data_IF_141398762295
#
_entry.id   IF_141398762295
#
_cell.length_a   1.000
_cell.length_b   1.000
_cell.length_c   1.000
_cell.angle_alpha   90.00
_cell.angle_beta   90.00
_cell.angle_gamma   90.00
#
_symmetry.space_group_name_H-M   'P 1'
#
loop_
_entity.id
_entity.type
_entity.pdbx_description
1 polymer ?
#
# COMPACT_ATOMS: atom_id res chain seq x y z
N UNK A 1 13.83 5.98 10.44
CA UNK A 1 12.53 6.26 9.30
C UNK A 1 12.99 5.90 8.42
N UNK A 2 12.71 4.76 7.93
CA UNK A 2 12.91 4.06 6.63
C UNK A 2 11.40 4.62 5.74
N UNK A 3 12.28 4.88 4.42
CA UNK A 3 10.89 4.94 3.33
C UNK A 3 11.08 3.70 2.12
N UNK A 4 10.23 3.24 2.57
CA UNK A 4 9.66 2.27 1.24
C UNK A 4 8.72 2.29 -0.01
N UNK A 5 9.66 1.58 -0.76
CA UNK A 5 7.82 2.06 -1.88
C UNK A 5 6.95 0.71 -2.46
N UNK A 6 5.82 0.69 -2.89
CA UNK A 6 5.12 -0.45 -3.39
C UNK A 6 4.33 -0.03 -4.83
N UNK A 7 4.47 -1.17 -5.34
CA UNK A 7 3.69 -0.56 -7.09
C UNK A 7 2.39 -1.76 -6.60
N UNK A 8 1.71 -1.31 -6.74
CA UNK A 8 0.43 -2.07 -7.34
C UNK A 8 -0.33 -1.32 -7.81
N UNK A 9 0.20 -0.50 -9.21
CA UNK A 9 -0.68 -0.62 -10.64
C UNK A 9 -0.83 -1.99 -11.20
N UNK A 10 -2.37 -1.88 -11.71
CA UNK A 10 -2.78 -2.95 -12.94
C UNK A 10 -3.23 -4.11 -11.87
N UNK A 11 -3.50 -3.57 -10.48
CA UNK A 11 -4.20 -4.54 -9.50
C UNK A 11 -5.28 -4.01 -9.47
N UNK A 12 -6.48 -4.61 -9.13
CA UNK A 12 -8.18 -4.62 -9.04
C UNK A 12 -7.85 -5.25 -7.38
N UNK A 13 -8.85 -3.84 -6.99
CA UNK A 13 -9.70 -4.55 -5.30
C UNK A 13 -9.75 -6.30 -5.09
N UNK A 14 -9.43 -6.63 -4.31
CA UNK A 14 -9.25 -6.20 -3.07
C UNK A 14 -7.32 -5.96 -3.27
N UNK A 15 -6.79 -6.40 -4.25
CA UNK A 15 -5.19 -6.37 -3.85
C UNK A 15 -4.03 -5.60 -3.73
N UNK A 16 -4.58 -4.53 -3.96
CA UNK A 16 -3.68 -3.39 -3.77
C UNK A 16 -3.99 -3.42 -2.14
N UNK A 17 -4.80 -3.17 -1.50
CA UNK A 17 -5.04 -3.10 -0.27
C UNK A 17 -4.34 -4.34 0.90
N UNK A 18 -4.45 -5.54 0.33
CA UNK A 18 -4.08 -6.61 0.78
C UNK A 18 -2.34 -6.22 1.08
N UNK A 19 -1.46 -6.30 -0.19
CA UNK A 19 -0.33 -5.86 -0.69
C UNK A 19 0.26 -4.31 0.41
N UNK A 20 -0.35 -3.13 0.49
CA UNK A 20 -0.44 -2.39 1.72
C UNK A 20 -0.07 -3.25 2.88
N UNK A 21 -1.27 -3.90 3.52
CA UNK A 21 -1.47 -4.04 4.51
C UNK A 21 -0.29 -5.63 5.09
N UNK A 22 0.23 -6.47 3.73
CA UNK A 22 1.50 -7.08 3.70
C UNK A 22 2.87 -6.45 4.43
N UNK A 23 3.08 -5.05 3.28
CA UNK A 23 3.42 -4.48 3.65
C UNK A 23 4.10 -3.85 5.14
N UNK A 24 3.06 -3.27 5.62
CA UNK A 24 2.61 -2.53 6.92
C UNK A 24 3.13 -3.36 7.92
N UNK A 25 2.64 -4.76 8.03
CA UNK A 25 3.09 -5.72 8.70
C UNK A 25 4.04 -6.13 9.31
N UNK A 26 5.41 -5.69 7.89
CA UNK A 26 6.81 -5.77 8.49
C UNK A 26 7.43 -4.42 8.11
N UNK A 27 6.90 -3.40 8.72
CA UNK A 27 7.58 -1.96 9.09
C UNK A 27 7.72 -1.70 10.29
N UNK A 28 8.68 -0.69 10.78
CA UNK A 28 8.44 -0.46 12.18
C UNK A 28 7.53 0.55 11.82
N UNK A 29 7.20 1.19 13.68
CA UNK A 29 6.50 2.38 13.84
C UNK A 29 7.37 3.49 13.17
N UNK A 30 6.82 4.41 12.67
CA UNK A 30 7.86 5.61 11.92
C UNK A 30 7.98 5.66 10.48
N UNK A 31 8.18 4.09 10.10
CA UNK A 31 8.60 4.25 8.24
C UNK A 31 7.31 4.33 7.60
N UNK A 32 7.24 5.06 6.52
CA UNK A 32 6.80 5.35 5.57
C UNK A 32 6.50 4.67 4.69
N UNK A 33 5.45 4.46 4.14
CA UNK A 33 4.90 3.45 2.43
C UNK A 33 4.89 4.50 1.71
N UNK A 34 5.12 4.64 0.29
CA UNK A 34 4.53 5.14 -0.86
C UNK A 34 4.06 3.84 -1.69
N UNK A 35 2.52 4.33 -1.92
CA UNK A 35 2.03 3.06 -2.64
C UNK A 35 1.36 3.51 -4.13
N UNK A 36 2.15 3.31 -5.26
CA UNK A 36 1.68 3.20 -6.48
C UNK A 36 0.27 3.06 -6.96
N UNK A 37 -1.21 3.50 -6.95
CA UNK A 37 -2.30 2.48 -7.43
C UNK A 37 -2.84 3.18 -8.77
N UNK A 38 -3.25 2.60 -9.51
CA UNK A 38 -4.23 2.77 -10.25
C UNK A 38 -5.78 2.61 -10.31
N UNK A 39 -5.90 1.64 -8.95
CA UNK A 39 -7.68 1.51 -8.50
C UNK A 39 -8.07 2.52 -8.19
N UNK A 40 -9.11 3.01 -8.48
CA UNK A 40 -9.60 4.05 -7.76
C UNK A 40 -10.75 3.29 -6.07
N UNK A 41 -10.78 2.43 -6.16
CA UNK A 41 -11.41 1.56 -5.16
C UNK A 41 -10.44 2.21 -4.17
N UNK A 42 -9.26 1.67 -3.62
CA UNK A 42 -7.68 1.72 -3.11
C UNK A 42 -7.57 3.18 -2.16
N UNK A 43 -8.48 4.56 -2.96
CA UNK A 43 -8.98 5.93 -2.37
C UNK A 43 -9.66 5.47 -0.88
N UNK A 44 -10.56 4.67 -0.57
CA UNK A 44 -11.38 4.40 0.08
C UNK A 44 -11.11 3.37 0.83
N UNK A 45 -10.16 2.22 0.95
CA UNK A 45 -9.71 1.17 1.59
C UNK A 45 -8.67 1.67 2.24
N UNK A 46 -7.70 2.76 2.04
CA UNK A 46 -5.87 3.30 2.78
C UNK A 46 -6.59 4.60 3.32
N UNK A 47 -7.11 4.71 4.14
CA UNK A 47 -7.39 5.86 5.12
C UNK A 47 -5.67 6.68 5.06
#
# INVERSE_FOLDING_TARGET
>A
MARYSLDARGLLCPMPVIRVQDRVQSMARGDVLEVRCTDPGALNDIP
#
